data_IF_969132796803
#
_entry.id   IF_969132796803
#
_cell.length_a   1.000
_cell.length_b   1.000
_cell.length_c   1.000
_cell.angle_alpha   90.00
_cell.angle_beta   90.00
_cell.angle_gamma   90.00
#
_symmetry.space_group_name_H-M   'P 1'
#
loop_
_entity.id
_entity.type
_entity.pdbx_description
1 polymer ?
#
# COMPACT_ATOMS: atom_id res chain seq x y z
N UNK A 1 -12.61 -7.85 -17.44
CA UNK A 1 -11.87 -7.46 -16.32
C UNK A 1 -10.77 -6.77 -16.78
N UNK A 2 -10.08 -5.33 -16.45
CA UNK A 2 -9.12 -4.34 -17.06
C UNK A 2 -8.10 -5.51 -16.18
N UNK A 3 -7.08 -5.81 -17.32
CA UNK A 3 -6.11 -6.86 -16.44
C UNK A 3 -5.02 -5.09 -15.25
N UNK A 4 -5.15 -5.46 -14.42
CA UNK A 4 -4.37 -4.77 -12.80
C UNK A 4 -2.93 -4.60 -13.56
N UNK A 5 -2.82 -3.84 -13.75
CA UNK A 5 -1.19 -3.05 -13.84
C UNK A 5 -0.36 -3.15 -12.93
N UNK A 6 0.89 -4.37 -12.79
CA UNK A 6 1.46 -4.84 -11.49
C UNK A 6 2.32 -3.91 -11.55
N UNK A 7 2.88 -3.64 -10.24
CA UNK A 7 3.66 -2.72 -10.34
C UNK A 7 5.15 -2.63 -10.59
N UNK A 8 6.06 -2.14 -11.29
CA UNK A 8 7.41 -2.36 -12.15
C UNK A 8 8.22 -3.53 -11.17
N UNK A 9 8.26 -2.94 -9.38
CA UNK A 9 8.70 -3.63 -8.98
C UNK A 9 8.24 -4.24 -7.55
N UNK A 10 8.63 -5.77 -7.73
CA UNK A 10 7.47 -5.95 -6.61
C UNK A 10 7.35 -5.98 -5.19
N UNK A 11 6.88 -6.71 -3.74
CA UNK A 11 6.87 -6.18 -2.62
C UNK A 11 8.66 -6.75 -1.87
N UNK A 12 8.92 -7.44 -2.76
CA UNK A 12 10.14 -8.04 -2.14
C UNK A 12 11.24 -7.16 -2.32
N UNK A 13 11.67 -6.52 -3.48
CA UNK A 13 12.43 -5.43 -4.26
C UNK A 13 12.23 -3.77 -2.75
N UNK A 14 10.64 -4.00 -2.75
CA UNK A 14 10.87 -2.52 -1.92
C UNK A 14 11.24 -3.26 -0.45
N UNK A 15 10.62 -4.35 -0.20
CA UNK A 15 11.47 -4.96 1.42
C UNK A 15 13.21 -4.69 1.68
N UNK A 16 13.59 -5.07 0.29
CA UNK A 16 15.20 -4.88 0.17
C UNK A 16 15.44 -3.73 0.43
N UNK A 17 15.06 -2.50 -0.37
CA UNK A 17 14.77 -1.20 -0.47
C UNK A 17 14.19 -0.63 1.45
N UNK A 18 13.86 -1.26 1.73
CA UNK A 18 13.41 -0.98 3.14
C UNK A 18 14.46 -1.00 3.92
N UNK A 19 15.29 -1.93 4.33
CA UNK A 19 16.34 -3.03 4.71
C UNK A 19 17.58 -2.04 4.72
N UNK A 20 17.82 -1.47 3.59
CA UNK A 20 19.15 -0.60 3.43
C UNK A 20 18.83 1.05 3.70
N UNK A 21 16.86 1.30 3.96
CA UNK A 21 17.05 2.14 4.76
C UNK A 21 17.35 2.69 5.80
N UNK A 22 16.72 1.75 6.75
CA UNK A 22 16.92 1.05 7.97
C UNK A 22 18.13 0.85 8.51
N UNK A 23 19.43 0.76 7.12
CA UNK A 23 20.61 0.46 7.63
C UNK A 23 21.80 1.73 7.47
N UNK A 24 20.37 2.68 7.45
CA UNK A 24 20.86 4.21 6.83
C UNK A 24 21.52 4.00 5.56
N UNK A 25 21.43 3.81 4.28
CA UNK A 25 21.55 4.08 3.07
C UNK A 25 20.67 5.29 2.70
N UNK A 26 21.36 6.20 1.72
CA UNK A 26 20.60 7.35 0.60
C UNK A 26 20.46 6.36 -0.21
N UNK A 27 19.22 6.77 -0.95
CA UNK A 27 18.66 6.70 -1.84
C UNK A 27 19.32 6.08 -3.48
N UNK A 28 20.61 7.18 -3.72
CA UNK A 28 21.51 6.53 -4.41
C UNK A 28 22.48 5.52 -4.23
N UNK A 29 22.78 5.07 -2.87
CA UNK A 29 23.60 3.81 -2.60
C UNK A 29 22.50 2.79 -2.74
N UNK A 30 21.01 2.81 -1.96
CA UNK A 30 20.66 1.94 -2.21
C UNK A 30 19.86 1.43 -3.83
N UNK A 31 19.89 2.82 -4.81
CA UNK A 31 19.72 2.44 -6.33
C UNK A 31 20.33 1.66 -7.12
N UNK A 32 21.64 1.65 -6.91
CA UNK A 32 23.16 0.81 -6.56
C UNK A 32 23.56 -0.40 -6.65
N UNK A 33 22.93 -0.41 -5.02
CA UNK A 33 22.53 -2.12 -4.70
C UNK A 33 21.77 -3.14 -4.81
N UNK A 34 20.73 -2.45 -5.73
CA UNK A 34 19.60 -2.90 -5.89
C UNK A 34 19.57 -3.14 -7.38
N UNK A 35 20.27 -2.60 -7.90
CA UNK A 35 20.36 -2.55 -9.71
C UNK A 35 18.88 -1.34 -10.43
N UNK A 36 18.50 -0.75 -9.41
CA UNK A 36 16.87 -0.13 -9.96
C UNK A 36 17.71 1.21 -10.25
N UNK A 37 16.62 2.10 -10.96
CA UNK A 37 16.88 3.40 -11.18
C UNK A 37 17.09 4.44 -10.32
N UNK A 38 17.57 5.31 -10.20
CA UNK A 38 17.63 6.01 -8.87
C UNK A 38 16.70 6.90 -8.49
N UNK A 39 15.78 7.55 -9.91
CA UNK A 39 14.50 8.01 -9.28
C UNK A 39 13.37 7.22 -8.90
N UNK A 40 13.36 5.99 -9.55
CA UNK A 40 12.56 5.22 -8.46
C UNK A 40 12.86 5.15 -7.28
N UNK A 41 13.97 5.13 -6.53
CA UNK A 41 14.39 4.58 -5.20
C UNK A 41 14.18 5.38 -4.39
N UNK A 42 13.80 7.05 -5.19
CA UNK A 42 13.85 7.82 -4.63
C UNK A 42 12.73 8.12 -3.86
N UNK A 43 12.01 7.70 -5.01
CA UNK A 43 10.11 7.57 -4.48
C UNK A 43 10.01 6.75 -3.52
N UNK A 44 10.40 5.73 -3.16
CA UNK A 44 10.14 4.47 -1.98
C UNK A 44 11.31 5.44 -0.93
N UNK A 45 11.88 6.00 -0.82
CA UNK A 45 12.87 6.77 0.57
C UNK A 45 11.30 8.05 0.87
N UNK A 46 10.72 8.53 0.18
CA UNK A 46 9.96 9.04 0.25
C UNK A 46 8.90 8.47 1.07
N UNK A 47 7.99 7.72 0.40
CA UNK A 47 7.52 6.73 0.78
C UNK A 47 7.79 5.87 2.44
N UNK A 48 8.58 5.60 2.75
CA UNK A 48 9.44 5.09 3.66
C UNK A 48 9.35 6.05 4.58
N UNK A 49 10.04 7.43 4.23
CA UNK A 49 9.56 8.18 5.33
C UNK A 49 8.21 8.84 5.94
N UNK A 50 7.33 8.07 5.13
CA UNK A 50 6.22 9.54 5.52
C UNK A 50 5.36 8.00 6.27
N UNK A 51 5.62 6.87 5.69
CA UNK A 51 4.94 5.42 5.80
C UNK A 51 5.60 4.25 6.07
N UNK A 52 6.79 4.80 6.67
CA UNK A 52 7.47 3.67 6.87
C UNK A 52 7.52 2.18 6.31
N UNK A 53 8.65 1.05 7.10
CA UNK A 53 8.48 -0.18 6.30
C UNK A 53 7.42 -1.07 5.62
N UNK A 54 5.83 -0.34 6.47
CA UNK A 54 5.30 -1.22 6.20
C UNK A 54 4.21 -0.47 4.53
N UNK A 55 4.96 0.59 4.77
CA UNK A 55 3.79 1.49 3.63
C UNK A 55 4.81 1.78 2.54
N UNK A 56 5.83 1.48 2.71
CA UNK A 56 6.84 1.24 1.70
C UNK A 56 6.93 -0.01 0.62
N UNK A 57 6.43 -1.67 1.62
CA UNK A 57 6.45 -3.18 1.05
C UNK A 57 4.93 -2.81 0.81
N UNK A 58 4.29 -2.11 0.94
CA UNK A 58 2.47 -1.85 0.56
C UNK A 58 2.35 -0.77 -0.75
N UNK A 59 3.48 0.04 -0.26
CA UNK A 59 3.59 0.73 -2.12
C UNK A 59 2.63 0.43 -3.19
N UNK A 60 3.41 -0.36 -4.34
CA UNK A 60 2.71 -0.05 -5.63
C UNK A 60 1.26 -1.43 -5.38
N UNK A 61 1.12 -1.85 -4.26
CA UNK A 61 -0.15 -2.88 -4.35
C UNK A 61 -1.58 -2.60 -4.72
N UNK A 62 -1.97 -3.28 -5.42
CA UNK A 62 -3.54 -2.87 -5.95
C UNK A 62 -4.55 -2.82 -4.56
N UNK A 63 -4.68 -2.09 -3.99
CA UNK A 63 -6.29 -1.36 -3.39
C UNK A 63 -7.01 -3.01 -3.34
N UNK A 64 -7.66 -3.25 -2.14
CA UNK A 64 -9.03 -4.25 -2.35
C UNK A 64 -9.66 -3.44 -2.92
N UNK A 65 -10.48 -3.83 -4.07
CA UNK A 65 -11.56 -2.99 -4.34
C UNK A 65 -13.03 -4.06 -4.77
N UNK A 66 -14.06 -3.33 -4.04
CA UNK A 66 -15.15 -4.23 -3.66
C UNK A 66 -15.92 -3.66 -4.66
N UNK A 67 -16.80 -4.45 -4.79
CA UNK A 67 -18.32 -4.04 -5.78
C UNK A 67 -19.01 -3.21 -5.45
N UNK A 68 -19.75 -2.66 -6.03
CA UNK A 68 -20.46 -1.51 -5.62
C UNK A 68 -21.36 -1.86 -4.85
N UNK A 69 -22.40 -2.76 -4.65
CA UNK A 69 -22.95 -3.70 -3.61
C UNK A 69 -22.79 -3.76 -2.05
N UNK A 70 -21.56 -4.00 -2.20
CA UNK A 70 -20.70 -4.11 -0.77
C UNK A 70 -20.75 -2.71 0.06
N UNK A 71 -20.04 -1.79 -1.09
CA UNK A 71 -19.96 -0.26 -0.81
C UNK A 71 -21.35 0.70 -0.60
N UNK A 72 -22.29 -0.13 -0.98
CA UNK A 72 -24.33 0.06 -0.57
C UNK A 72 -24.14 -0.29 0.45
N UNK A 73 -24.04 -1.99 0.67
CA UNK A 73 -24.51 -2.31 1.68
C UNK A 73 -23.50 -1.56 3.33
N UNK A 74 -22.39 -1.24 3.03
CA UNK A 74 -21.85 -0.59 4.17
C UNK A 74 -22.40 0.62 4.17
N UNK A 75 -22.47 1.75 3.30
CA UNK A 75 -23.18 2.82 3.11
C UNK A 75 -24.07 2.59 3.84
N UNK A 76 -25.54 2.15 3.54
CA UNK A 76 -26.71 2.05 4.06
C UNK A 76 -26.97 1.52 5.88
N UNK A 77 -25.64 0.61 5.92
CA UNK A 77 -25.50 0.04 7.40
C UNK A 77 -25.71 1.46 8.46
N UNK A 78 -24.27 2.25 7.98
CA UNK A 78 -24.06 3.38 8.65
C UNK A 78 -25.17 4.76 8.87
N UNK A 79 -25.60 4.51 7.15
CA UNK A 79 -26.72 5.51 7.56
C UNK A 79 -28.28 5.47 8.12
N UNK A 80 -28.78 4.23 6.95
CA UNK A 80 -30.29 3.55 7.50
C UNK A 80 -30.30 2.98 9.20
N UNK A 81 -29.26 2.08 9.11
CA UNK A 81 -29.34 1.37 10.37
C UNK A 81 -28.37 1.75 11.35
N UNK A 82 -27.85 2.83 11.50
CA UNK A 82 -27.03 4.40 12.40
C UNK A 82 -25.51 3.45 13.09
N UNK A 83 -25.53 1.84 12.53
CA UNK A 83 -23.95 1.57 12.85
C UNK A 83 -22.89 2.06 12.53
N UNK A 84 -22.06 2.13 14.16
CA UNK A 84 -20.62 2.90 13.77
C UNK A 84 -19.57 2.69 12.42
N UNK A 85 -19.28 3.04 11.76
CA UNK A 85 -18.85 3.34 10.65
C UNK A 85 -17.72 1.97 10.70
N UNK A 86 -17.14 1.99 12.06
CA UNK A 86 -15.58 0.55 12.28
C UNK A 86 -16.89 -0.69 12.20
N UNK A 87 -17.77 -1.00 12.98
CA UNK A 87 -18.60 -1.78 13.07
C UNK A 87 -19.25 -2.44 11.98
N UNK A 88 -19.89 -1.45 10.83
CA UNK A 88 -20.05 -1.68 9.47
C UNK A 88 -18.64 -2.38 9.04
N UNK A 89 -17.69 -1.62 8.81
CA UNK A 89 -16.48 -1.96 7.81
C UNK A 89 -16.20 -3.55 8.45
N UNK A 90 -15.96 -3.70 9.96
CA UNK A 90 -15.69 -5.11 10.22
C UNK A 90 -16.90 -6.20 9.83
N UNK A 91 -18.39 -5.73 9.60
CA UNK A 91 -19.40 -6.87 9.36
C UNK A 91 -19.51 -6.84 8.25
N UNK A 92 -19.16 -6.51 6.99
CA UNK A 92 -18.44 -6.36 5.58
C UNK A 92 -17.02 -7.00 5.19
N UNK A 93 -16.37 -7.63 6.43
CA UNK A 93 -15.25 -7.79 6.42
C UNK A 93 -14.44 -6.72 5.31
N UNK A 94 -14.07 -5.35 5.67
CA UNK A 94 -13.62 -4.49 4.96
C UNK A 94 -12.38 -3.94 5.45
N UNK A 95 -12.75 -3.76 6.84
CA UNK A 95 -11.69 -3.79 7.53
C UNK A 95 -11.41 -5.22 8.89
N UNK A 96 -10.21 -5.23 9.13
CA UNK A 96 -9.89 -6.10 10.38
C UNK A 96 -9.61 -5.33 11.80
#
# INVERSE_FOLDING_TARGET
MPRRKKARYGREMRARAADLFEAGLGFELAAKRLDVPAPAVRKWLYAYRATGRKGLIGMGESRRTYDMETKLAVARAVVDEGMPRSAAMARFGIAA
#
